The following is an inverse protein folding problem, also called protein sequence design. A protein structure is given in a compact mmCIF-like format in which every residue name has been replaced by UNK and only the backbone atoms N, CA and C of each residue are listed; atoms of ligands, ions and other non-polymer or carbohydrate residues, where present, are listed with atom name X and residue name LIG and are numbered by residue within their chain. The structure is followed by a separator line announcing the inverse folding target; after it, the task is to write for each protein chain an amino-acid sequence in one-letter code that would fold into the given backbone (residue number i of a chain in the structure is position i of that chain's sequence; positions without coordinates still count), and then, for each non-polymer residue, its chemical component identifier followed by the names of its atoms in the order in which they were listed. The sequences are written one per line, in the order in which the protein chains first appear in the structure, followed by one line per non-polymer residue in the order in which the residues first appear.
data_IF_246515002348
#
_entry.id   IF_246515002348
#
_cell.length_a   1.000
_cell.length_b   1.000
_cell.length_c   1.000
_cell.angle_alpha   90.00
_cell.angle_beta   90.00
_cell.angle_gamma   90.00
#
_symmetry.space_group_name_H-M   'P 1'
#
loop_
_entity.id
_entity.type
_entity.pdbx_description
1 polymer ?
#
# COMPACT_ATOMS: atom_id res chain seq x y z
N UNK A 1 2.59 24.75 21.92
CA UNK A 1 1.68 24.78 20.42
C UNK A 1 2.94 23.85 19.40
N UNK A 2 2.60 23.41 19.53
CA UNK A 2 4.30 22.65 18.52
C UNK A 2 3.63 21.36 17.68
N UNK A 3 3.61 22.07 16.44
CA UNK A 3 3.46 21.29 15.04
C UNK A 3 3.02 19.87 14.92
N UNK A 4 1.59 20.17 14.56
CA UNK A 4 0.98 19.04 13.74
C UNK A 4 2.43 18.16 13.09
N UNK A 5 2.25 16.64 13.52
CA UNK A 5 2.99 15.62 12.83
C UNK A 5 2.35 15.48 10.71
N UNK A 6 3.19 16.08 10.12
CA UNK A 6 2.96 16.07 8.52
C UNK A 6 3.01 14.69 8.02
N UNK A 7 3.24 13.73 8.64
CA UNK A 7 3.37 12.34 8.11
C UNK A 7 1.74 11.74 7.62
N UNK A 8 0.54 12.19 7.76
CA UNK A 8 -0.90 11.44 7.90
C UNK A 8 -0.79 12.54 5.59
N UNK A 9 -0.17 12.09 5.15
CA UNK A 9 -0.80 12.55 3.19
C UNK A 9 -1.85 12.02 3.21
N UNK A 10 -2.68 13.17 3.08
CA UNK A 10 -4.11 13.29 1.89
C UNK A 10 -3.39 12.87 0.52
N UNK A 11 -3.70 11.47 -0.23
CA UNK A 11 -3.21 11.48 -0.99
C UNK A 11 -4.13 12.40 -2.18
N UNK A 12 -3.21 13.54 -3.03
CA UNK A 12 -4.49 14.30 -3.89
C UNK A 12 -5.38 13.46 -4.43
N UNK A 13 -6.62 14.51 -4.53
CA UNK A 13 -7.70 13.78 -5.27
C UNK A 13 -7.45 12.54 -6.41
N UNK A 14 -8.22 11.66 -6.47
CA UNK A 14 -8.50 11.06 -7.66
C UNK A 14 -8.38 11.60 -9.08
N UNK A 15 -8.03 11.38 -10.05
CA UNK A 15 -7.11 12.43 -11.17
C UNK A 15 -8.12 11.25 -12.49
N UNK A 16 -9.38 11.62 -12.50
CA UNK A 16 -10.16 11.22 -13.70
C UNK A 16 -10.21 9.85 -13.80
N UNK A 17 -10.98 8.58 -13.10
CA UNK A 17 -11.32 7.31 -13.11
C UNK A 17 -11.86 7.22 -12.26
N UNK A 18 -13.04 6.11 -12.49
CA UNK A 18 -13.52 5.51 -10.97
C UNK A 18 -12.82 3.82 -11.49
N UNK A 19 -11.56 3.85 -11.09
CA UNK A 19 -11.05 2.39 -11.59
C UNK A 19 -11.53 1.58 -11.19
N UNK A 20 -12.32 1.01 -9.64
CA UNK A 20 -12.80 -0.05 -9.56
C UNK A 20 -14.33 0.22 -9.61
N UNK A 21 -14.75 -0.83 -10.34
CA UNK A 21 -16.28 -1.07 -10.49
C UNK A 21 -17.02 -2.19 -10.51
N UNK A 22 -18.09 -2.55 -9.97
CA UNK A 22 -18.46 -3.72 -9.37
C UNK A 22 -18.89 -5.10 -10.57
N UNK A 23 -18.59 -4.72 -11.54
CA UNK A 23 -18.52 -5.58 -13.11
C UNK A 23 -16.75 -6.36 -13.08
N UNK A 24 -15.71 -5.91 -12.56
CA UNK A 24 -14.51 -6.39 -12.52
C UNK A 24 -14.19 -7.01 -11.16
N UNK A 25 -13.44 -8.31 -11.04
CA UNK A 25 -12.89 -8.66 -9.69
C UNK A 25 -12.06 -7.86 -9.02
N UNK A 26 -11.99 -7.04 -8.09
CA UNK A 26 -10.48 -6.59 -7.59
C UNK A 26 -9.68 -8.05 -6.82
N UNK A 27 -8.67 -8.06 -7.04
CA UNK A 27 -7.71 -8.85 -6.06
C UNK A 27 -6.90 -8.12 -5.41
N UNK A 28 -7.36 -8.89 -4.14
CA UNK A 28 -6.42 -8.88 -2.87
C UNK A 28 -6.16 -9.70 -2.33
N UNK A 29 -4.79 -9.69 -2.25
CA UNK A 29 -3.91 -10.38 -1.09
C UNK A 29 -3.29 -10.02 -0.02
N UNK A 30 -2.62 -10.96 0.94
CA UNK A 30 -1.91 -10.48 1.86
C UNK A 30 -0.35 -11.74 2.27
N UNK A 31 0.37 -11.10 2.22
CA UNK A 31 1.35 -11.94 2.68
C UNK A 31 2.71 -11.06 3.40
N UNK A 32 2.76 -12.21 4.77
CA UNK A 32 4.27 -12.21 5.47
C UNK A 32 5.43 -12.41 4.47
N UNK A 33 6.21 -11.33 4.27
CA UNK A 33 6.89 -11.08 3.37
C UNK A 33 8.93 -11.51 4.85
N UNK A 34 8.62 -11.03 5.91
CA UNK A 34 9.33 -11.87 6.67
C UNK A 34 10.91 -10.83 6.85
N UNK A 35 11.35 -10.56 5.54
CA UNK A 35 12.38 -9.16 5.48
C UNK A 35 12.45 -8.94 3.85
N UNK A 36 12.29 -7.57 3.62
CA UNK A 36 12.39 -6.69 2.04
C UNK A 36 13.91 -6.52 2.58
N UNK A 37 15.08 -6.63 3.39
CA UNK A 37 15.80 -5.53 3.37
C UNK A 37 16.93 -6.87 2.82
N UNK A 38 16.39 -7.79 2.04
CA UNK A 38 17.69 -8.91 1.49
C UNK A 38 17.52 -8.24 -0.09
N UNK A 39 18.75 -8.10 -0.86
CA UNK A 39 18.77 -7.41 -2.48
C UNK A 39 17.80 -8.56 -3.32
N UNK A 40 17.32 -7.94 -3.94
CA UNK A 40 16.57 -8.66 -5.27
C UNK A 40 14.82 -9.13 -4.17
N UNK A 41 14.74 -9.31 -2.65
CA UNK A 41 13.55 -9.38 -2.49
C UNK A 41 12.06 -8.74 -3.15
N UNK A 42 12.66 -7.25 -3.17
CA UNK A 42 11.63 -6.44 -3.67
C UNK A 42 11.06 -6.63 -4.85
N UNK A 43 12.31 -6.99 -5.66
CA UNK A 43 12.06 -7.26 -6.85
C UNK A 43 11.36 -9.09 -7.40
N UNK A 44 11.86 -9.66 -6.35
CA UNK A 44 10.57 -11.13 -6.30
C UNK A 44 9.32 -10.83 -5.93
N UNK A 45 8.80 -9.86 -5.12
CA UNK A 45 7.54 -9.56 -4.27
C UNK A 45 6.44 -9.26 -5.58
N UNK A 46 7.23 -8.23 -6.29
CA UNK A 46 6.71 -7.77 -7.33
C UNK A 46 6.03 -8.61 -8.61
N UNK A 47 7.48 -9.18 -8.88
CA UNK A 47 7.21 -10.26 -10.01
C UNK A 47 5.82 -11.07 -9.54
N UNK A 48 5.57 -11.61 -7.90
CA UNK A 48 4.81 -12.65 -7.34
C UNK A 48 3.21 -11.83 -7.32
N UNK A 49 3.24 -10.44 -7.09
CA UNK A 49 2.08 -9.47 -7.76
C UNK A 49 1.49 -9.44 -9.21
N UNK A 50 2.57 -8.97 -9.73
CA UNK A 50 1.94 -9.05 -11.27
C UNK A 50 1.60 -10.50 -11.65
N UNK A 51 2.49 -11.77 -11.32
CA UNK A 51 2.16 -13.40 -11.50
C UNK A 51 0.38 -13.50 -10.89
N UNK A 52 0.02 -13.20 -9.85
CA UNK A 52 -1.19 -13.22 -9.29
C UNK A 52 -2.18 -12.31 -9.61
N UNK A 53 -1.95 -11.67 -10.35
CA UNK A 53 -2.33 -10.31 -10.92
C UNK A 53 -3.29 -9.59 -10.41
N UNK A 54 -2.36 -9.34 -8.88
CA UNK A 54 -2.60 -8.26 -7.70
C UNK A 54 -3.20 -7.03 -8.71
N UNK A 55 -3.89 -6.56 -7.51
CA UNK A 55 -4.28 -5.34 -7.33
C UNK A 55 -4.04 -4.36 -6.13
N UNK A 56 -4.00 -5.05 -5.17
CA UNK A 56 -3.94 -4.68 -3.67
C UNK A 56 -2.81 -5.49 -2.69
N UNK A 57 -1.98 -5.69 -2.52
CA UNK A 57 -1.27 -7.17 -1.39
C UNK A 57 -0.52 -5.64 -0.33
N UNK A 58 -1.76 -6.75 0.93
CA UNK A 58 -1.01 -6.22 2.29
C UNK A 58 0.45 -7.22 2.65
N UNK A 59 1.32 -6.46 3.04
CA UNK A 59 2.48 -6.83 3.27
C UNK A 59 3.01 -6.55 4.79
N UNK A 60 3.10 -7.50 5.81
CA UNK A 60 3.60 -7.90 7.25
C UNK A 60 5.19 -8.03 7.54
N UNK A 61 5.68 -7.82 8.31
CA UNK A 61 7.10 -8.33 8.48
C UNK A 61 8.07 -7.34 7.45
N UNK A 62 7.90 -6.66 7.14
CA UNK A 62 8.72 -6.29 5.48
C UNK A 62 10.07 -5.66 6.56
N UNK A 63 10.40 -5.15 7.56
CA UNK A 63 11.42 -4.85 8.57
C UNK A 63 12.50 -4.03 7.10
N UNK A 64 11.74 -3.00 7.00
CA UNK A 64 12.06 -2.08 5.73
C UNK A 64 12.43 -0.82 6.69
N UNK A 65 13.52 0.34 6.07
CA UNK A 65 13.63 1.44 6.99
C UNK A 65 13.46 2.62 6.62
N UNK A 66 12.27 2.68 5.41
CA UNK A 66 11.76 3.71 4.58
C UNK A 66 10.61 4.07 5.30
N UNK A 67 9.84 5.03 5.79
CA UNK A 67 8.37 5.34 5.80
C UNK A 67 7.93 6.16 4.40
N UNK A 68 6.87 6.58 4.21
CA UNK A 68 6.53 7.02 3.22
C UNK A 68 5.86 6.42 1.76
N UNK A 69 6.36 6.67 0.84
CA UNK A 69 5.84 6.21 -0.48
C UNK A 69 6.64 5.99 -1.20
N UNK A 70 6.82 5.03 -2.00
CA UNK A 70 7.67 4.53 -3.27
C UNK A 70 6.74 3.96 -4.24
N UNK A 71 7.74 4.65 -5.76
CA UNK A 71 6.83 4.12 -6.84
C UNK A 71 7.91 3.24 -7.16
N UNK A 72 7.93 1.78 -7.60
CA UNK A 72 8.83 0.89 -8.54
C UNK A 72 7.87 -0.24 -9.42
N UNK A 73 8.55 -0.37 -10.32
CA UNK A 73 8.05 -1.24 -11.73
C UNK A 73 6.10 -1.10 -11.77
N UNK A 74 6.17 0.39 -11.84
CA UNK A 74 4.82 0.91 -12.02
C UNK A 74 3.59 0.31 -11.01
N UNK A 75 4.30 -0.02 -9.59
CA UNK A 75 3.34 0.03 -8.57
C UNK A 75 3.80 0.87 -7.49
N UNK A 76 2.40 1.44 -6.22
CA UNK A 76 2.80 2.09 -5.59
C UNK A 76 2.96 1.16 -4.02
N UNK A 77 3.82 1.41 -3.68
CA UNK A 77 4.10 0.99 -1.73
C UNK A 77 4.12 2.16 -1.25
N UNK A 78 3.33 2.12 0.15
CA UNK A 78 3.16 2.86 1.36
C UNK A 78 3.37 2.09 2.54
N UNK A 79 4.52 2.49 3.19
CA UNK A 79 4.73 1.93 4.54
C UNK A 79 4.75 2.57 5.38
N UNK A 80 4.34 1.71 6.75
CA UNK A 80 4.00 2.91 7.67
C UNK A 80 5.23 3.32 8.99
N UNK A 81 6.14 2.77 8.60
CA UNK A 81 6.91 2.83 10.00
C UNK A 81 8.42 3.56 9.71
N UNK A 82 8.79 4.55 10.64
CA UNK A 82 9.91 5.67 10.19
C UNK A 82 11.02 5.53 11.02
N UNK A 83 10.92 4.54 12.65
CA UNK A 83 12.41 4.48 13.23
C UNK A 83 12.66 3.71 13.60
N UNK A 84 12.40 2.09 13.82
CA UNK A 84 12.84 0.81 14.23
C UNK A 84 12.72 -0.38 12.93
N UNK A 85 13.97 -1.32 13.18
CA UNK A 85 14.15 -2.32 12.59
C UNK A 85 13.17 -3.63 12.96
N UNK A 86 11.92 -3.34 13.64
CA UNK A 86 11.06 -4.29 14.08
C UNK A 86 9.40 -4.46 13.73
N UNK A 87 9.37 -5.52 13.09
CA UNK A 87 8.13 -5.01 12.43
C UNK A 87 8.36 -4.84 10.70
N UNK A 88 6.87 -3.84 10.97
CA UNK A 88 6.50 -2.77 9.28
C UNK A 88 5.74 -3.59 8.90
N UNK A 89 4.33 -2.96 8.14
CA UNK A 89 3.00 -3.28 7.40
C UNK A 89 3.88 -2.52 6.11
N UNK A 90 2.79 -2.85 5.39
CA UNK A 90 2.81 -1.68 4.26
C UNK A 90 1.83 -2.37 3.21
N UNK A 91 1.49 -1.69 2.09
CA UNK A 91 0.82 -2.36 1.03
C UNK A 91 1.15 -1.52 -0.06
N UNK A 92 1.29 -2.55 -1.49
CA UNK A 92 1.56 -2.67 -2.30
C UNK A 92 0.07 -2.63 -3.42
N UNK A 93 0.29 -1.38 -4.41
CA UNK A 93 -1.08 -1.17 -5.09
C UNK A 93 -0.58 -1.08 -6.72
N UNK A 94 -1.09 -2.09 -7.50
CA UNK A 94 -1.15 -1.44 -9.05
C UNK A 94 -1.82 0.35 -8.93
N UNK A 95 -1.15 0.34 -10.27
CA UNK A 95 -1.40 1.58 -10.73
C UNK A 95 -3.29 2.17 -10.80
N UNK A 96 -3.80 1.47 -11.00
CA UNK A 96 -5.18 1.67 -10.91
C UNK A 96 -5.49 1.58 -9.76
N UNK A 97 -5.33 0.87 -8.73
CA UNK A 97 -5.47 1.17 -7.11
C UNK A 97 -4.82 2.41 -6.88
N UNK A 98 -3.79 2.46 -7.03
CA UNK A 98 -3.31 3.95 -5.98
C UNK A 98 -3.88 5.32 -6.60
N UNK A 99 -4.20 5.25 -7.89
CA UNK A 99 -5.54 6.15 -8.87
C UNK A 99 -6.31 6.21 -8.06
N UNK A 100 -7.09 4.94 -7.00
CA UNK A 100 -8.44 5.06 -5.88
C UNK A 100 -8.35 5.29 -4.91
N UNK A 101 -7.08 5.76 -4.34
CA UNK A 101 -6.87 5.70 -3.06
C UNK A 101 -7.15 7.27 -2.81
N UNK A 102 -7.57 7.49 -1.60
CA UNK A 102 -8.27 8.60 -0.81
C UNK A 102 -7.32 8.88 0.18
N UNK A 103 -7.04 7.60 0.90
CA UNK A 103 -6.24 7.64 2.41
C UNK A 103 -5.95 6.61 2.67
N UNK A 104 -4.56 6.68 3.07
CA UNK A 104 -3.75 5.72 3.81
C UNK A 104 -3.61 6.00 5.76
N UNK A 105 -3.07 4.51 6.24
CA UNK A 105 -3.04 5.33 7.69
C UNK A 105 -2.16 4.32 7.92
N UNK A 106 -1.13 3.89 8.43
CA UNK A 106 -0.35 3.46 9.32
C UNK A 106 -1.09 3.34 10.63
N UNK A 107 -1.76 1.94 11.38
CA UNK A 107 -2.77 1.61 12.35
C UNK A 107 -1.57 1.40 14.04
N UNK A 108 -0.93 0.56 13.45
CA UNK A 108 0.27 -0.34 14.01
C UNK A 108 1.38 -0.77 13.76
N UNK A 109 2.35 -1.30 14.25
CA UNK A 109 3.33 -2.23 13.61
C UNK A 109 2.80 -3.17 13.06
N UNK A 110 1.23 -3.68 12.81
CA UNK A 110 0.88 -5.30 12.14
C UNK A 110 0.02 -4.78 11.46
N UNK A 111 -0.85 -3.40 11.64
CA UNK A 111 -1.89 -2.66 10.96
C UNK A 111 -1.51 -1.90 10.06
N UNK A 112 -2.18 -1.63 8.80
CA UNK A 112 -2.29 -0.54 7.68
C UNK A 112 -3.93 0.00 7.58
N UNK A 113 -4.06 0.58 7.21
CA UNK A 113 -5.73 0.80 6.78
C UNK A 113 -5.05 1.92 5.08
N UNK A 114 -6.22 1.10 4.27
CA UNK A 114 -6.28 1.85 2.92
C UNK A 114 -7.70 2.43 2.58
N UNK A 115 -7.88 3.73 2.26
CA UNK A 115 -9.34 3.54 1.90
C UNK A 115 -9.15 4.42 0.03
N UNK A 116 -10.37 3.37 -0.19
CA UNK A 116 -9.91 3.76 -1.67
C UNK A 116 -11.77 3.83 -2.19
N UNK A 117 -11.48 4.77 -2.95
CA UNK A 117 -12.76 5.60 -3.70
C UNK A 117 -13.10 4.27 -5.29
N UNK A 118 -14.21 3.60 -5.12
CA UNK A 118 -15.07 2.90 -6.10
C UNK A 118 -15.98 3.54 -6.62
N UNK A 119 -16.30 3.36 -8.03
CA UNK A 119 -17.74 3.56 -8.37
C UNK A 119 -19.03 3.67 -7.29
N UNK A 120 -19.22 2.94 -6.87
CA UNK A 120 -20.13 2.60 -6.17
C UNK A 120 -20.36 3.13 -4.80
N UNK A 121 -19.18 2.59 -4.12
CA UNK A 121 -19.03 3.05 -2.96
C UNK A 121 -17.37 3.49 -2.21
N UNK A 122 -16.93 3.78 -1.08
CA UNK A 122 -15.84 3.91 -0.52
C UNK A 122 -15.57 2.34 0.57
N UNK A 123 -14.49 2.40 -0.01
CA UNK A 123 -14.22 0.93 0.42
C UNK A 123 -13.00 0.92 1.50
N UNK A 124 -12.39 0.48 2.89
CA UNK A 124 -11.42 0.46 3.10
C UNK A 124 -11.02 -1.17 3.49
N UNK A 125 -9.72 -0.95 3.01
CA UNK A 125 -9.05 -2.85 3.12
C UNK A 125 -8.29 -2.49 4.47
N UNK A 126 -7.47 -3.23 4.88
CA UNK A 126 -7.10 -3.63 6.39
C UNK A 126 -6.07 -4.31 5.73
#
# INVERSE_FOLDING_TARGET
MTVLDQSQLEVQYPIHGKPFNARKSTLIGSWNVRTLKQCGKLAQLLREFDSYRLDILGICEMRWTSSGQIINDGKTIYSGHEKEHIGGVGIIMSKIAASALIAWKPVSDRIITARLQTKQIKVTTI
#
